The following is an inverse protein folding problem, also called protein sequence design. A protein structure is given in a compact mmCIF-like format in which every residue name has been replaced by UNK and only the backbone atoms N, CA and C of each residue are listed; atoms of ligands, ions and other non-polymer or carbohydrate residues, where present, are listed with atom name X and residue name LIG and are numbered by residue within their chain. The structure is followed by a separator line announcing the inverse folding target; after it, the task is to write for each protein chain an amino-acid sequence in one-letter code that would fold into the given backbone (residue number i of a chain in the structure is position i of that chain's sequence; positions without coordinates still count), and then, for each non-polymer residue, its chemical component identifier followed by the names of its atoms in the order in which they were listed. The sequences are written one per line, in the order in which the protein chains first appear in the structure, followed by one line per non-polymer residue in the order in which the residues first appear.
data_IF_910728729518
#
_entry.id   IF_910728729518
#
_cell.length_a   1.000
_cell.length_b   1.000
_cell.length_c   1.000
_cell.angle_alpha   90.00
_cell.angle_beta   90.00
_cell.angle_gamma   90.00
#
_symmetry.space_group_name_H-M   'P 1'
#
loop_
_entity.id
_entity.type
_entity.pdbx_description
1 polymer ?
#
# COMPACT_ATOMS: atom_id res chain seq x y z
N UNK A 1 13.46 3.99 -42.26
CA UNK A 1 13.54 3.42 -41.14
C UNK A 1 14.31 4.33 -39.50
N UNK A 2 14.64 6.01 -39.47
CA UNK A 2 14.31 6.73 -38.88
C UNK A 2 13.21 6.95 -37.84
N UNK A 3 11.71 7.16 -38.45
CA UNK A 3 11.02 7.06 -37.81
C UNK A 3 10.31 5.96 -36.86
N UNK A 4 10.70 4.98 -37.34
CA UNK A 4 10.54 3.87 -36.28
C UNK A 4 11.05 3.52 -35.19
N UNK A 5 12.69 4.01 -35.17
CA UNK A 5 12.95 4.02 -33.90
C UNK A 5 12.63 5.11 -33.22
N UNK A 6 12.15 6.60 -33.45
CA UNK A 6 11.50 7.24 -32.50
C UNK A 6 10.09 7.00 -31.83
N UNK A 7 9.38 5.99 -32.58
CA UNK A 7 8.08 5.26 -31.90
C UNK A 7 8.86 4.50 -30.62
N UNK A 8 9.56 3.72 -30.97
CA UNK A 8 10.09 2.62 -29.81
C UNK A 8 10.85 3.43 -28.89
N UNK A 9 11.60 4.16 -29.11
CA UNK A 9 11.81 5.33 -27.78
C UNK A 9 11.11 5.94 -27.00
N UNK A 10 10.06 6.66 -27.96
CA UNK A 10 8.60 6.95 -27.02
C UNK A 10 7.93 6.01 -26.48
N UNK A 11 8.11 4.62 -26.83
CA UNK A 11 7.36 3.46 -25.65
C UNK A 11 8.05 3.39 -24.78
N UNK A 12 9.65 3.59 -24.46
CA UNK A 12 10.53 3.16 -23.59
C UNK A 12 10.03 4.51 -22.32
N UNK A 13 9.55 5.49 -23.02
CA UNK A 13 9.67 6.38 -22.29
C UNK A 13 8.72 6.40 -21.36
N UNK A 14 7.42 6.19 -22.10
CA UNK A 14 6.33 5.54 -21.02
C UNK A 14 6.32 4.34 -20.33
N UNK A 15 6.93 3.41 -20.56
CA UNK A 15 7.74 2.61 -19.55
C UNK A 15 8.31 2.70 -18.46
N UNK A 16 8.98 4.09 -18.19
CA UNK A 16 10.26 4.10 -17.02
C UNK A 16 10.00 4.80 -16.29
N UNK A 17 8.28 5.16 -15.64
CA UNK A 17 7.58 5.65 -14.69
C UNK A 17 6.98 4.30 -13.55
N UNK A 18 7.74 3.81 -13.70
CA UNK A 18 7.41 2.41 -12.56
C UNK A 18 8.49 1.97 -11.62
N UNK A 19 9.78 2.55 -11.92
CA UNK A 19 11.01 2.24 -10.76
C UNK A 19 10.77 3.06 -9.64
N UNK A 20 10.17 3.25 -8.56
CA UNK A 20 9.77 3.98 -7.18
C UNK A 20 11.62 3.88 -7.09
N UNK A 21 12.25 5.68 -7.12
CA UNK A 21 13.23 5.68 -6.99
C UNK A 21 13.94 4.89 -5.51
N UNK A 22 15.08 4.30 -5.36
CA UNK A 22 16.03 3.25 -4.12
C UNK A 22 15.74 4.56 -3.51
N UNK A 23 15.82 5.96 -3.65
CA UNK A 23 16.55 6.71 -2.80
C UNK A 23 15.27 7.35 -1.79
N UNK A 24 13.62 7.50 -2.72
CA UNK A 24 12.49 7.59 -1.76
C UNK A 24 12.36 6.62 -0.89
N UNK A 25 12.55 5.08 -1.25
CA UNK A 25 12.75 3.97 -0.05
C UNK A 25 13.44 4.50 1.24
N UNK A 26 14.55 4.78 0.77
CA UNK A 26 15.68 4.84 1.91
C UNK A 26 15.10 5.88 2.48
N UNK A 27 14.46 7.03 2.10
CA UNK A 27 13.98 8.41 2.59
C UNK A 27 12.99 7.88 3.37
N UNK A 28 12.04 7.24 3.09
CA UNK A 28 11.06 6.90 3.89
C UNK A 28 11.13 5.43 4.93
N UNK A 29 12.66 5.00 5.10
CA UNK A 29 12.71 4.39 6.06
C UNK A 29 13.93 5.07 7.19
N UNK A 30 13.79 6.00 7.18
CA UNK A 30 14.62 7.39 7.75
C UNK A 30 13.00 7.85 8.93
N UNK A 31 12.31 8.06 7.99
CA UNK A 31 11.25 8.49 9.09
C UNK A 31 10.72 7.91 10.40
N UNK A 32 10.68 8.86 11.42
CA UNK A 32 10.68 8.44 12.49
C UNK A 32 9.13 8.00 12.81
N UNK A 33 8.47 9.05 11.97
CA UNK A 33 6.66 9.04 11.66
C UNK A 33 6.12 9.53 10.77
N UNK A 34 5.36 8.08 9.83
CA UNK A 34 5.01 8.60 8.27
C UNK A 34 3.50 9.07 8.44
N UNK A 35 3.53 9.36 7.66
CA UNK A 35 2.11 10.31 7.14
C UNK A 35 1.56 9.53 6.38
N UNK A 36 0.39 9.99 5.71
CA UNK A 36 -0.47 9.22 4.54
C UNK A 36 0.32 9.31 3.09
N UNK A 37 1.46 10.75 3.09
CA UNK A 37 1.75 10.93 1.83
C UNK A 37 3.16 9.50 1.67
N UNK A 38 3.79 9.30 2.56
CA UNK A 38 4.70 8.02 2.66
C UNK A 38 3.65 6.70 2.21
N UNK A 39 2.66 6.52 2.98
CA UNK A 39 2.14 5.01 2.53
C UNK A 39 1.68 5.33 0.65
N UNK A 40 0.99 7.28 0.33
CA UNK A 40 1.02 6.94 -1.31
C UNK A 40 2.28 6.71 -2.05
N UNK A 41 3.18 7.30 -1.42
CA UNK A 41 4.48 7.15 -2.07
C UNK A 41 5.00 5.72 -2.51
N UNK A 42 4.38 4.50 -1.53
CA UNK A 42 4.67 3.43 -1.40
C UNK A 42 3.42 2.81 -2.36
N UNK A 43 2.36 3.04 -2.92
CA UNK A 43 1.43 2.17 -3.90
C UNK A 43 1.71 1.82 -5.25
N UNK A 44 2.53 2.23 -5.41
CA UNK A 44 3.19 1.36 -6.74
C UNK A 44 3.83 0.20 -6.32
N UNK A 45 4.83 0.26 -5.26
CA UNK A 45 5.00 -1.68 -4.73
C UNK A 45 3.94 -1.90 -4.03
N UNK A 46 3.03 -1.52 -3.27
CA UNK A 46 1.78 -2.33 -3.07
C UNK A 46 1.30 -3.04 -4.00
N UNK A 47 1.20 -1.94 -5.42
CA UNK A 47 0.24 -2.76 -6.35
C UNK A 47 0.98 -3.78 -7.18
N UNK A 48 2.43 -3.92 -7.28
CA UNK A 48 3.10 -4.32 -7.77
C UNK A 48 3.14 -5.98 -7.03
N UNK A 49 2.88 -5.87 -5.82
CA UNK A 49 2.76 -7.05 -5.34
C UNK A 49 1.68 -7.76 -5.69
N UNK A 50 0.62 -7.63 -6.58
CA UNK A 50 -0.49 -8.04 -6.52
C UNK A 50 -0.85 -8.12 -8.68
N UNK A 51 0.35 -8.99 -8.98
CA UNK A 51 -0.18 -8.91 -10.16
C UNK A 51 -1.41 -9.42 -10.92
N UNK A 52 -2.25 -8.90 -11.57
CA UNK A 52 -3.08 -9.63 -12.29
C UNK A 52 -4.50 -8.63 -11.28
N UNK A 53 -4.41 -8.32 -10.15
CA UNK A 53 -5.61 -7.66 -9.57
C UNK A 53 -5.83 -6.49 -10.52
N UNK A 54 -7.20 -6.07 -11.48
CA UNK A 54 -7.48 -5.13 -11.98
C UNK A 54 -7.88 -4.43 -11.32
N UNK A 55 -7.96 -2.90 -11.50
CA UNK A 55 -8.40 -1.89 -10.82
C UNK A 55 -8.06 -1.10 -9.36
N UNK A 56 -6.80 -2.33 -8.78
CA UNK A 56 -6.37 -2.27 -7.52
C UNK A 56 -5.61 -1.25 -7.31
N UNK A 57 -5.36 -0.20 -8.36
CA UNK A 57 -4.55 0.87 -8.17
C UNK A 57 -5.26 2.10 -8.03
N UNK A 58 -6.51 1.93 -8.98
CA UNK A 58 -7.68 3.03 -8.73
C UNK A 58 -8.48 2.44 -7.30
N UNK A 59 -8.40 1.87 -6.89
CA UNK A 59 -9.23 1.38 -5.36
C UNK A 59 -8.47 1.83 -4.26
N UNK A 60 -7.36 1.76 -4.19
CA UNK A 60 -5.66 1.97 -3.47
C UNK A 60 -6.28 3.66 -3.23
N UNK A 61 -5.99 4.33 -5.03
CA UNK A 61 -6.37 5.86 -4.49
C UNK A 61 -7.41 6.57 -3.89
N UNK A 62 -8.50 5.54 -4.40
CA UNK A 62 -10.36 5.90 -3.64
C UNK A 62 -9.96 5.92 -1.72
N UNK A 63 -9.51 4.37 -1.74
CA UNK A 63 -9.23 4.49 -0.01
C UNK A 63 -8.27 5.55 0.35
N UNK A 64 -7.18 6.09 -0.12
CA UNK A 64 -5.90 6.64 0.36
C UNK A 64 -7.28 8.46 0.34
N UNK A 65 -7.86 8.46 -0.60
CA UNK A 65 -8.66 9.78 -0.82
C UNK A 65 -9.11 10.09 0.48
N UNK A 66 -9.88 9.43 1.43
CA UNK A 66 -10.16 9.70 2.80
C UNK A 66 -9.31 10.24 3.46
N UNK A 67 -8.06 10.75 3.51
CA UNK A 67 -7.53 10.90 4.37
C UNK A 67 -6.47 12.21 3.89
N UNK A 68 -5.65 13.41 4.74
CA UNK A 68 -4.94 14.25 3.83
C UNK A 68 -3.74 13.84 4.08
N UNK A 69 -3.08 13.89 3.17
CA UNK A 69 -1.48 13.73 2.97
C UNK A 69 -0.83 13.94 4.47
N UNK A 70 -0.89 14.89 5.59
CA UNK A 70 -0.33 15.04 5.99
C UNK A 70 -0.88 14.52 7.80
N UNK A 71 -2.21 13.78 7.49
CA UNK A 71 -2.67 12.71 8.76
C UNK A 71 -1.74 12.12 9.12
N UNK A 72 -0.88 12.09 10.13
CA UNK A 72 -0.34 10.52 10.88
C UNK A 72 -1.05 9.04 9.96
N UNK A 73 0.15 8.55 9.68
CA UNK A 73 -0.16 7.29 9.36
C UNK A 73 -0.10 6.03 10.50
N UNK A 74 -1.21 5.92 11.32
CA UNK A 74 -1.75 5.38 11.95
C UNK A 74 -1.35 3.31 11.49
N UNK A 75 -1.59 2.54 12.15
CA UNK A 75 -1.70 1.16 11.75
C UNK A 75 -2.91 1.26 11.02
N UNK A 76 -3.99 1.58 11.93
CA UNK A 76 -5.86 1.36 11.57
C UNK A 76 -5.63 2.19 10.30
N UNK A 77 -5.26 3.32 10.25
CA UNK A 77 -5.60 3.89 8.73
C UNK A 77 -4.76 2.82 8.07
N UNK A 78 -3.54 2.40 7.80
CA UNK A 78 -2.73 2.15 6.69
C UNK A 78 -4.14 0.79 6.71
N UNK A 79 -3.86 -0.14 7.70
CA UNK A 79 -4.90 -0.94 7.60
C UNK A 79 -6.57 -0.48 7.12
N UNK A 80 -6.81 0.21 7.51
CA UNK A 80 -7.94 0.31 6.26
C UNK A 80 -7.82 0.79 4.88
N UNK A 81 -6.61 1.32 4.45
CA UNK A 81 -6.59 1.64 3.31
C UNK A 81 -6.28 0.86 2.57
N UNK A 82 -5.76 -0.43 2.45
CA UNK A 82 -5.00 -1.62 2.30
C UNK A 82 -6.61 -2.49 2.05
N UNK A 83 -7.25 -2.60 3.65
CA UNK A 83 -8.47 -3.86 3.62
C UNK A 83 -9.65 -3.35 2.51
N UNK A 84 -9.73 -2.01 2.52
CA UNK A 84 -11.00 -1.26 1.54
C UNK A 84 -10.37 -1.96 0.01
N UNK A 85 -8.76 -1.51 0.06
CA UNK A 85 -8.10 -1.49 -1.62
C UNK A 85 -8.23 -2.79 -2.16
N UNK A 86 -8.12 -3.93 -1.24
CA UNK A 86 -7.97 -5.43 -1.32
C UNK A 86 -9.07 -6.00 -1.46
N UNK A 87 -9.88 -5.36 -0.95
CA UNK A 87 -11.67 -5.88 -0.71
C UNK A 87 -11.45 -7.01 0.31
N UNK A 88 -11.26 -6.80 1.35
CA UNK A 88 -10.96 -7.96 2.50
C UNK A 88 -12.24 -8.44 2.60
N UNK A 89 -12.04 -10.16 2.79
CA UNK A 89 -13.43 -10.64 3.53
C UNK A 89 -13.27 -11.77 4.61
N UNK A 90 -11.78 -11.19 4.90
CA UNK A 90 -11.19 -12.50 6.47
C UNK A 90 -11.66 -11.92 7.70
N UNK A 91 -12.09 -10.60 7.46
CA UNK A 91 -12.98 -10.21 8.86
C UNK A 91 -14.78 -9.84 8.54
N UNK A 92 -15.79 -10.87 8.86
CA UNK A 92 -17.03 -10.50 8.58
C UNK A 92 -17.23 -9.06 8.90
N UNK A 93 -16.47 -8.53 10.45
CA UNK A 93 -16.72 -7.32 11.26
C UNK A 93 -16.38 -5.95 9.80
N UNK A 94 -15.71 -6.53 9.40
CA UNK A 94 -15.27 -5.63 8.57
C UNK A 94 -15.90 -5.51 7.07
N UNK A 95 -16.35 -6.63 6.68
CA UNK A 95 -17.74 -6.49 5.49
C UNK A 95 -18.90 -6.01 5.89
N UNK A 96 -19.23 -6.18 7.22
CA UNK A 96 -20.47 -5.33 7.57
C UNK A 96 -20.00 -3.59 7.96
N UNK A 97 -19.06 -3.77 8.64
CA UNK A 97 -18.94 -2.10 9.35
C UNK A 97 -17.21 -1.97 8.78
N UNK A 98 -17.09 -1.51 7.06
CA UNK A 98 -15.78 -1.35 7.05
C UNK A 98 -15.35 0.18 7.97
N UNK A 99 -14.27 -0.18 8.94
CA UNK A 99 -13.80 1.20 9.79
C UNK A 99 -12.46 0.18 9.77
N UNK A 100 -11.83 1.43 10.53
CA UNK A 100 -10.42 1.30 10.92
C UNK A 100 -10.30 0.64 11.76
N UNK A 101 -10.35 0.09 12.62
CA UNK A 101 -10.51 -0.53 13.97
C UNK A 101 -10.47 -2.18 13.64
N UNK A 102 -11.85 -2.13 12.36
CA UNK A 102 -12.19 -3.65 11.84
C UNK A 102 -11.38 -3.93 10.81
N UNK A 103 -10.73 -3.04 10.08
CA UNK A 103 -9.60 -3.39 9.52
C UNK A 103 -8.23 -4.06 9.41
N UNK A 104 -7.87 -3.38 11.09
CA UNK A 104 -6.73 -3.43 11.45
C UNK A 104 -6.87 -4.91 12.57
N UNK A 105 -8.02 -5.62 12.80
CA UNK A 105 -8.37 -6.65 13.33
C UNK A 105 -8.36 -7.86 12.30
N UNK A 106 -8.56 -7.61 11.03
CA UNK A 106 -8.79 -8.15 10.05
C UNK A 106 -7.01 -8.23 9.47
N UNK A 107 -6.48 -7.56 9.46
CA UNK A 107 -4.73 -7.83 9.38
C UNK A 107 -4.08 -8.13 10.43
N UNK A 108 -4.61 -8.48 11.80
CA UNK A 108 -3.77 -8.74 12.63
C UNK A 108 -3.90 -10.53 12.48
N UNK A 109 -5.09 -10.64 11.75
CA UNK A 109 -5.78 -12.45 11.77
C UNK A 109 -5.20 -12.60 10.71
N UNK A 110 -4.79 -12.20 9.98
CA UNK A 110 -3.89 -12.52 8.75
C UNK A 110 -2.67 -12.40 8.94
N UNK A 111 -2.16 -12.11 10.19
CA UNK A 111 -0.91 -12.12 10.51
C UNK A 111 0.54 -10.95 9.75
N UNK A 112 -0.61 -9.94 9.28
CA UNK A 112 0.05 -8.70 8.45
C UNK A 112 0.24 -7.96 9.77
N UNK A 113 -0.20 -7.65 10.74
CA UNK A 113 0.31 -7.03 11.98
C UNK A 113 0.30 -8.15 13.21
N UNK A 114 1.07 -7.43 13.82
CA UNK A 114 1.77 -8.47 15.27
C UNK A 114 0.45 -8.13 16.20
N UNK A 115 -0.16 -9.53 17.05
CA UNK A 115 -1.05 -9.57 18.40
C UNK A 115 -1.10 -8.45 19.28
N UNK A 116 0.23 -7.96 19.32
CA UNK A 116 0.85 -7.26 20.40
C UNK A 116 0.42 -5.48 20.42
N UNK A 117 0.49 -5.33 18.67
CA UNK A 117 0.20 -3.57 18.85
C UNK A 117 -0.87 -3.75 18.53
N UNK A 118 -1.04 -1.83 18.65
CA UNK A 118 -2.34 -0.97 18.66
C UNK A 118 -2.32 -0.41 17.34
N UNK A 119 -3.76 -0.34 16.97
CA UNK A 119 -4.31 0.70 15.93
C UNK A 119 -4.19 1.75 16.26
N UNK A 120 -3.79 2.76 17.40
CA UNK A 120 -3.68 3.86 17.12
C UNK A 120 -2.48 4.41 17.10
N UNK A 121 -1.00 3.35 17.24
CA UNK A 121 0.64 3.43 16.86
C UNK A 121 0.64 3.66 15.65
N UNK A 122 1.34 4.95 15.54
CA UNK A 122 2.17 5.80 14.77
C UNK A 122 3.20 5.14 13.60
N UNK A 123 3.38 4.63 12.79
CA UNK A 123 3.97 3.82 11.97
C UNK A 123 5.08 4.62 11.11
N UNK A 124 6.37 4.23 11.92
CA UNK A 124 7.71 4.37 11.41
C UNK A 124 7.99 4.35 10.08
N UNK A 125 8.98 4.61 9.70
CA UNK A 125 9.61 4.01 8.01
C UNK A 125 9.53 2.77 7.83
N UNK A 126 10.45 2.20 9.33
CA UNK A 126 10.87 0.87 8.62
C UNK A 126 9.41 -0.23 9.01
N UNK A 127 8.63 0.18 10.19
CA UNK A 127 7.20 -0.57 10.16
C UNK A 127 6.58 -0.58 8.47
N UNK A 128 6.59 0.73 8.25
CA UNK A 128 5.53 0.76 6.82
C UNK A 128 6.41 -0.11 6.03
N UNK A 129 7.86 -0.25 5.39
CA UNK A 129 8.45 -0.98 4.45
C UNK A 129 7.63 -2.66 4.69
N UNK A 130 8.05 -2.89 6.41
CA UNK A 130 7.60 -4.25 6.62
C UNK A 130 5.97 -4.66 6.23
N UNK A 131 5.37 -3.84 6.60
CA UNK A 131 3.89 -3.56 6.05
C UNK A 131 3.66 -4.10 5.18
N UNK A 132 4.80 -3.38 4.20
CA UNK A 132 3.90 -3.71 2.40
C UNK A 132 4.44 -4.85 2.34
N UNK A 133 5.68 -5.34 2.79
CA UNK A 133 6.20 -6.80 2.47
C UNK A 133 5.40 -7.58 3.17
N UNK A 134 4.81 -7.63 4.05
CA UNK A 134 3.92 -8.43 4.77
C UNK A 134 2.94 -8.90 3.86
N UNK A 135 2.72 -7.43 3.44
CA UNK A 135 0.70 -7.96 2.40
C UNK A 135 1.31 -8.70 0.97
N UNK A 136 2.57 -8.75 0.87
CA UNK A 136 2.96 -8.59 -0.42
C UNK A 136 2.98 -10.82 -0.18
N UNK A 137 3.31 -11.20 0.66
CA UNK A 137 3.64 -12.71 1.24
C UNK A 137 2.24 -13.00 2.14
N UNK A 138 1.66 -12.46 2.67
CA UNK A 138 -0.04 -12.70 3.20
C UNK A 138 -1.17 -12.82 2.07
N UNK A 139 -1.01 -12.08 0.79
CA UNK A 139 -2.17 -11.77 -0.14
C UNK A 139 -1.64 -12.37 -1.57
N UNK A 140 -0.31 -11.96 -2.11
CA UNK A 140 0.31 -12.06 -3.16
C UNK A 140 0.61 -13.12 -3.92
N UNK A 141 0.60 -14.27 -2.97
CA UNK A 141 0.59 -16.01 -3.25
C UNK A 141 -0.28 -16.50 -3.51
N UNK A 142 -1.58 -16.38 -3.29
CA UNK A 142 -2.79 -16.89 -3.49
C UNK A 142 -3.68 -16.65 -4.77
N UNK A 143 -3.08 -17.60 -6.01
CA UNK A 143 -3.47 -17.67 -6.98
C UNK A 143 -4.06 -19.13 -7.55
#
# INVERSE_FOLDING_TARGET
MRKFLLVCLAWCAVGGLRAQSLDDIVAIGDERACSVAELRLMAPAIVASFPGMDGLESRLEEALGRYEPQDRLTKARAGYVVAKALRLRTSIAFVVLPIERYAFRALVLDGVFANTSSGGDVMDGIELLDFVARLGAAYGSRE
#
